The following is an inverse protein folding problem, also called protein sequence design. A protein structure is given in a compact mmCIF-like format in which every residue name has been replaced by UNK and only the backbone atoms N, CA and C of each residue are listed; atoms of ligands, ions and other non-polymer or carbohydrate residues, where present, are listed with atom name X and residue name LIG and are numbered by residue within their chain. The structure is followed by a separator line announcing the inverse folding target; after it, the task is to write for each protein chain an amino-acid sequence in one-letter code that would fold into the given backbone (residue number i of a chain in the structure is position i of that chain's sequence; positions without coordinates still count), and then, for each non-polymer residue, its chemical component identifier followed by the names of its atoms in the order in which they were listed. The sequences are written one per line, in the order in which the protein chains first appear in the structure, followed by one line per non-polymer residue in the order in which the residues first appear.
data_IF_928899144755
#
_entry.id   IF_928899144755
#
_cell.length_a   1.000
_cell.length_b   1.000
_cell.length_c   1.000
_cell.angle_alpha   90.00
_cell.angle_beta   90.00
_cell.angle_gamma   90.00
#
_symmetry.space_group_name_H-M   'P 1'
#
loop_
_entity.id
_entity.type
_entity.pdbx_description
1 polymer ?
#
# COMPACT_ATOMS: atom_id res chain seq x y z
N UNK A 1 34.36 -70.95 59.30
CA UNK A 1 34.91 -71.78 58.20
C UNK A 1 33.94 -71.15 57.10
N UNK A 2 34.75 -70.60 56.48
CA UNK A 2 34.45 -70.25 55.21
C UNK A 2 33.76 -70.94 54.57
N UNK A 3 32.94 -70.68 53.21
CA UNK A 3 33.21 -69.62 52.36
C UNK A 3 31.92 -68.94 51.31
N UNK A 4 32.51 -67.78 50.49
CA UNK A 4 32.16 -67.42 49.06
C UNK A 4 30.35 -66.73 48.89
N UNK A 5 30.74 -65.44 49.21
CA UNK A 5 30.09 -64.64 48.08
C UNK A 5 30.57 -64.58 46.73
N UNK A 6 29.69 -65.19 45.73
CA UNK A 6 29.65 -64.34 44.28
C UNK A 6 28.08 -62.87 43.69
N UNK A 7 28.53 -61.63 43.87
CA UNK A 7 27.84 -60.42 43.00
C UNK A 7 27.57 -61.39 41.93
N UNK A 8 26.40 -60.93 41.69
CA UNK A 8 25.92 -60.87 39.95
C UNK A 8 25.14 -58.72 40.40
N UNK A 9 25.95 -58.32 39.16
CA UNK A 9 25.74 -56.72 38.80
C UNK A 9 25.08 -56.97 37.93
N UNK A 10 23.92 -56.98 37.45
CA UNK A 10 23.30 -56.56 35.90
C UNK A 10 22.68 -55.36 36.03
N UNK A 11 23.24 -54.64 34.59
CA UNK A 11 23.32 -53.57 34.64
C UNK A 11 22.03 -52.69 33.83
N UNK A 12 21.24 -52.10 34.42
CA UNK A 12 20.35 -51.15 33.84
C UNK A 12 20.90 -50.00 33.07
N UNK A 13 20.94 -50.11 32.06
CA UNK A 13 21.02 -48.67 31.35
C UNK A 13 21.07 -49.41 29.75
N UNK A 14 19.66 -48.69 29.39
CA UNK A 14 19.74 -48.82 27.77
C UNK A 14 18.07 -48.61 27.83
N UNK A 15 17.24 -47.73 28.61
CA UNK A 15 15.92 -47.07 28.49
C UNK A 15 16.00 -45.64 27.68
N UNK A 16 16.80 -44.88 28.78
CA UNK A 16 16.35 -43.03 28.87
C UNK A 16 16.90 -42.51 27.67
N UNK A 17 18.09 -43.58 26.82
CA UNK A 17 18.63 -42.80 25.30
C UNK A 17 17.37 -42.36 24.24
N UNK A 18 16.50 -43.67 24.16
CA UNK A 18 15.64 -43.99 23.24
C UNK A 18 14.14 -42.99 23.32
N UNK A 19 13.96 -41.97 24.71
CA UNK A 19 12.93 -41.78 24.85
C UNK A 19 13.11 -40.11 24.43
N UNK A 20 14.54 -39.94 24.71
CA UNK A 20 14.96 -38.25 24.53
C UNK A 20 14.84 -38.33 23.12
N UNK A 21 14.94 -39.40 22.19
CA UNK A 21 15.59 -39.21 20.93
C UNK A 21 14.32 -38.54 20.24
N UNK A 22 13.03 -39.63 20.41
CA UNK A 22 11.84 -39.62 19.91
C UNK A 22 11.34 -38.33 20.64
N UNK A 23 11.42 -37.55 21.52
CA UNK A 23 10.82 -36.49 21.43
C UNK A 23 11.51 -34.95 20.77
N UNK A 24 12.78 -35.33 20.63
CA UNK A 24 13.34 -33.95 19.11
C UNK A 24 12.58 -34.09 18.29
N UNK A 25 13.04 -35.61 18.09
CA UNK A 25 12.20 -35.56 16.02
C UNK A 25 10.60 -34.93 15.70
N UNK A 26 10.16 -34.92 17.13
CA UNK A 26 8.23 -34.37 17.06
C UNK A 26 8.48 -32.94 17.56
N UNK A 27 9.28 -32.03 17.62
CA UNK A 27 9.63 -30.79 17.79
C UNK A 27 10.22 -30.26 16.58
N UNK A 28 10.52 -31.29 15.74
CA UNK A 28 11.10 -30.44 14.28
C UNK A 28 10.39 -30.61 12.92
N UNK A 29 8.48 -30.68 13.19
CA UNK A 29 8.15 -31.42 12.61
C UNK A 29 7.24 -30.22 11.72
N UNK A 30 7.08 -29.02 12.79
CA UNK A 30 5.82 -28.27 12.44
C UNK A 30 6.12 -26.83 11.62
N UNK A 31 7.47 -26.60 11.26
CA UNK A 31 7.69 -25.19 10.85
C UNK A 31 7.05 -25.16 9.27
N UNK A 32 5.93 -25.86 8.92
CA UNK A 32 5.44 -25.08 7.58
C UNK A 32 5.38 -23.67 7.31
N UNK A 33 6.20 -23.53 6.01
CA UNK A 33 6.41 -22.05 5.96
C UNK A 33 4.65 -21.26 5.97
N UNK A 34 4.90 -20.71 6.69
CA UNK A 34 3.45 -19.33 6.91
C UNK A 34 3.14 -18.84 5.54
N UNK A 35 2.15 -19.48 4.85
CA UNK A 35 1.76 -18.42 3.51
C UNK A 35 1.55 -16.97 4.22
N UNK A 36 2.43 -16.21 3.55
CA UNK A 36 2.06 -14.86 3.95
C UNK A 36 0.78 -14.76 3.80
N UNK A 37 0.34 -13.70 4.72
CA UNK A 37 -1.38 -13.77 4.53
C UNK A 37 -1.42 -12.62 3.70
N UNK A 38 -2.81 -12.85 3.06
CA UNK A 38 -2.88 -11.91 1.83
C UNK A 38 -3.50 -10.69 2.82
N UNK A 39 -2.46 -9.46 1.55
CA UNK A 39 -2.64 -8.43 1.69
C UNK A 39 -4.16 -7.55 1.25
N UNK A 40 -4.98 -7.57 2.10
CA UNK A 40 -6.05 -6.71 1.88
C UNK A 40 -5.88 -5.16 2.25
N UNK A 41 -6.07 -4.65 1.58
CA UNK A 41 -5.38 -2.87 1.67
C UNK A 41 -6.92 -2.31 1.54
N UNK A 42 -7.26 -1.08 2.54
CA UNK A 42 -7.88 -0.38 2.34
C UNK A 42 -7.08 0.91 1.71
N UNK A 43 -7.82 1.42 0.73
CA UNK A 43 -7.57 2.35 -0.29
C UNK A 43 -8.06 3.63 0.30
N UNK A 44 -6.75 4.71 0.86
CA UNK A 44 -7.39 5.68 1.49
C UNK A 44 -8.59 5.93 2.49
N UNK A 45 -8.20 4.48 3.26
CA UNK A 45 -8.80 4.07 4.29
C UNK A 45 -9.79 3.04 3.57
N UNK A 46 -10.97 3.44 3.48
CA UNK A 46 -12.22 3.15 2.64
C UNK A 46 -12.95 3.79 2.17
N UNK A 47 -12.19 4.30 1.12
CA UNK A 47 -13.33 5.64 0.07
C UNK A 47 -13.97 5.19 -0.23
N UNK A 48 -14.76 4.06 -0.49
CA UNK A 48 -15.97 3.77 -1.52
C UNK A 48 -17.13 3.82 -0.54
N UNK A 49 -16.81 4.23 1.11
CA UNK A 49 -17.87 4.12 2.31
C UNK A 49 -17.79 5.24 3.16
N UNK A 50 -16.41 5.86 3.38
CA UNK A 50 -16.17 7.07 4.12
C UNK A 50 -15.51 8.01 3.28
N UNK A 51 -15.39 9.16 3.64
CA UNK A 51 -14.22 10.35 3.00
C UNK A 51 -12.79 10.11 2.95
N UNK A 52 -12.27 9.98 1.94
CA UNK A 52 -11.25 9.76 1.39
C UNK A 52 -10.14 10.38 1.95
N UNK A 53 -8.93 9.61 2.62
CA UNK A 53 -7.97 10.09 3.60
C UNK A 53 -8.45 10.73 4.71
N UNK A 54 -9.32 10.11 5.60
CA UNK A 54 -9.52 10.86 6.69
C UNK A 54 -9.42 10.13 7.71
N UNK A 55 -9.52 10.38 8.99
CA UNK A 55 -9.81 9.33 10.27
C UNK A 55 -11.07 8.53 10.30
N UNK A 56 -12.25 9.08 9.95
CA UNK A 56 -13.84 8.26 9.49
C UNK A 56 -12.84 7.49 8.58
N UNK A 57 -12.29 7.34 7.24
CA UNK A 57 -11.75 6.01 6.89
C UNK A 57 -11.23 5.33 6.87
N UNK A 58 -9.98 5.90 7.44
CA UNK A 58 -9.31 5.26 8.24
C UNK A 58 -9.93 4.15 9.49
N UNK A 59 -11.08 4.31 10.30
CA UNK A 59 -11.71 3.90 11.43
C UNK A 59 -12.52 2.89 10.58
N UNK A 60 -13.56 3.31 9.26
CA UNK A 60 -14.05 2.53 8.62
C UNK A 60 -13.03 1.13 7.78
N UNK A 61 -11.96 1.40 7.74
CA UNK A 61 -11.32 0.29 7.38
C UNK A 61 -10.82 -0.41 8.13
N UNK A 62 -10.46 -0.33 9.18
CA UNK A 62 -9.95 -1.23 10.67
C UNK A 62 -11.47 -1.74 11.04
N UNK A 63 -12.43 -1.25 11.27
CA UNK A 63 -13.96 -1.83 11.98
C UNK A 63 -13.98 -3.60 10.71
N UNK A 64 -13.94 -2.70 9.03
CA UNK A 64 -13.70 -3.94 8.41
C UNK A 64 -12.89 -4.74 8.97
N UNK A 65 -11.72 -4.70 8.93
CA UNK A 65 -10.76 -5.69 9.45
C UNK A 65 -9.81 -5.62 8.06
N UNK A 66 -8.80 -5.21 7.53
CA UNK A 66 -7.80 -4.80 6.90
C UNK A 66 -6.54 -4.65 7.27
N UNK A 67 -5.52 -5.44 6.74
CA UNK A 67 -3.97 -5.98 6.97
C UNK A 67 -3.53 -4.97 6.95
N UNK A 68 -3.65 -3.79 6.26
CA UNK A 68 -3.13 -2.46 6.11
C UNK A 68 -4.33 -1.81 5.56
N UNK A 69 -3.66 -0.23 5.93
CA UNK A 69 -4.38 1.58 5.48
C UNK A 69 -3.48 1.61 4.72
N UNK A 70 -4.13 1.77 3.36
CA UNK A 70 -3.23 2.29 2.41
C UNK A 70 -3.69 4.10 2.75
N UNK A 71 -3.02 5.52 1.95
CA UNK A 71 -2.87 6.54 2.66
C UNK A 71 -2.03 7.14 1.02
N UNK A 72 -2.63 8.40 0.96
CA UNK A 72 -1.51 8.99 0.25
C UNK A 72 -1.25 10.48 1.19
N UNK A 73 0.26 10.82 1.51
CA UNK A 73 0.52 11.85 1.94
C UNK A 73 1.26 13.12 1.01
N UNK A 74 1.25 14.41 1.79
CA UNK A 74 1.97 15.61 0.68
C UNK A 74 2.28 16.44 2.12
N UNK A 75 3.31 16.93 1.70
CA UNK A 75 4.19 17.58 2.81
C UNK A 75 3.96 18.91 2.71
N UNK A 76 3.80 19.60 3.83
CA UNK A 76 3.21 21.02 4.31
C UNK A 76 4.23 21.90 4.11
N UNK A 77 4.32 23.64 3.78
CA UNK A 77 5.27 24.70 4.09
C UNK A 77 6.02 24.51 5.47
N UNK A 78 5.77 23.92 6.40
CA UNK A 78 6.28 23.92 7.81
C UNK A 78 6.25 22.50 7.92
N UNK A 79 6.86 22.12 7.14
CA UNK A 79 7.34 20.56 6.94
C UNK A 79 6.68 19.19 7.66
N UNK A 80 5.32 19.60 7.91
CA UNK A 80 4.18 18.50 8.66
C UNK A 80 3.60 17.90 7.34
N UNK A 81 3.63 16.27 7.55
CA UNK A 81 2.98 15.52 6.36
C UNK A 81 1.48 15.22 6.84
N UNK A 82 0.79 15.54 5.87
CA UNK A 82 -0.83 15.75 5.78
C UNK A 82 -1.06 14.28 4.99
N UNK A 83 -1.79 14.10 5.29
CA UNK A 83 -3.01 12.52 4.44
C UNK A 83 -3.51 13.09 3.54
N UNK A 84 -3.42 13.64 2.06
CA UNK A 84 -4.07 13.82 1.03
C UNK A 84 -3.51 13.22 -0.33
N UNK A 85 -4.26 13.49 -1.23
CA UNK A 85 -4.29 12.38 -2.66
C UNK A 85 -3.31 14.02 -3.62
N UNK A 86 -4.45 14.68 -3.58
CA UNK A 86 -3.79 15.45 -4.53
C UNK A 86 -2.68 16.77 -4.16
N UNK A 87 -1.40 17.53 -4.75
CA UNK A 87 -0.93 18.44 -4.28
C UNK A 87 -1.80 19.51 -3.92
N UNK A 88 -3.05 19.95 -4.21
CA UNK A 88 -4.01 20.94 -3.96
C UNK A 88 -5.08 20.81 -3.67
N UNK A 89 -5.99 21.15 -2.79
CA UNK A 89 -7.23 20.60 -2.23
C UNK A 89 -8.43 20.67 -3.52
N UNK A 90 -8.93 19.44 -3.48
CA UNK A 90 -9.61 19.30 -4.43
C UNK A 90 -10.96 19.70 -4.36
N UNK A 91 -11.63 20.55 -5.12
CA UNK A 91 -13.15 20.97 -5.41
C UNK A 91 -14.24 19.51 -5.04
N UNK A 92 -13.88 18.69 -5.92
CA UNK A 92 -15.07 17.46 -5.41
C UNK A 92 -15.02 16.89 -4.23
N UNK A 93 -14.15 17.56 -3.19
CA UNK A 93 -14.11 17.07 -1.84
C UNK A 93 -13.81 17.49 -0.63
N UNK A 94 -13.52 19.25 -1.13
CA UNK A 94 -13.46 20.01 0.06
C UNK A 94 -14.61 21.53 -0.06
N UNK A 95 -14.68 21.46 1.17
CA UNK A 95 -15.17 23.00 1.65
C UNK A 95 -14.66 24.12 1.77
N UNK A 96 -14.77 25.10 2.25
CA UNK A 96 -14.20 26.30 2.47
C UNK A 96 -14.37 26.46 3.97
N UNK A 97 -13.70 27.53 4.53
CA UNK A 97 -14.14 28.14 5.94
C UNK A 97 -15.69 28.46 5.76
N UNK A 98 -16.28 29.18 4.77
CA UNK A 98 -17.52 29.66 4.28
C UNK A 98 -18.71 28.27 4.55
N UNK A 99 -17.90 26.71 4.73
CA UNK A 99 -18.84 26.01 4.26
C UNK A 99 -19.45 25.38 2.86
N UNK A 100 -18.96 26.52 1.83
CA UNK A 100 -19.32 26.00 0.53
C UNK A 100 -18.20 25.20 0.03
N UNK A 101 -18.65 24.60 -0.96
CA UNK A 101 -17.51 24.08 -1.58
C UNK A 101 -16.82 24.63 -2.54
N UNK A 102 -14.80 24.49 -2.37
CA UNK A 102 -14.57 25.46 -3.13
C UNK A 102 -14.86 25.18 -5.01
N UNK A 103 -14.95 26.18 -5.72
CA UNK A 103 -15.32 26.52 -6.88
C UNK A 103 -14.23 26.57 -7.97
N UNK A 104 -12.70 25.62 -7.67
CA UNK A 104 -11.74 25.54 -7.96
C UNK A 104 -10.63 25.08 -7.50
N UNK A 105 -10.15 24.35 -7.50
CA UNK A 105 -8.78 23.74 -7.56
C UNK A 105 -8.10 25.03 -6.08
N UNK A 106 -8.03 24.21 -5.02
CA UNK A 106 -7.71 25.44 -3.91
C UNK A 106 -6.08 25.51 -3.97
N UNK A 107 -5.68 25.91 -2.71
CA UNK A 107 -3.73 26.47 -2.55
C UNK A 107 -3.28 24.90 -2.31
N UNK A 108 -2.07 24.78 -3.07
CA UNK A 108 -1.44 23.93 -2.92
C UNK A 108 -1.24 23.31 -1.64
N UNK A 109 -1.23 22.01 -0.83
CA UNK A 109 -0.34 21.36 0.15
C UNK A 109 1.21 21.82 0.76
N UNK A 110 1.58 22.06 -0.51
CA UNK A 110 2.81 22.80 -0.18
C UNK A 110 3.43 24.04 -0.19
N UNK A 111 2.48 24.14 -0.43
CA UNK A 111 2.60 26.16 -0.30
C UNK A 111 1.72 26.71 1.32
N UNK A 112 0.81 26.01 1.80
CA UNK A 112 0.49 25.64 3.13
C UNK A 112 1.01 25.32 4.31
N UNK A 113 0.13 26.35 5.20
CA UNK A 113 0.88 25.48 6.55
C UNK A 113 -0.40 24.42 7.45
N UNK A 114 0.21 23.41 7.46
CA UNK A 114 -0.47 22.65 8.27
C UNK A 114 -1.72 23.24 9.21
N UNK A 115 -2.10 24.23 9.81
CA UNK A 115 -2.75 24.51 10.55
C UNK A 115 -3.72 25.23 9.33
N UNK A 116 -3.04 26.38 8.40
CA UNK A 116 -4.29 26.37 7.35
C UNK A 116 -5.12 25.73 6.75
N UNK A 117 -4.68 24.45 6.09
CA UNK A 117 -5.68 23.23 5.57
C UNK A 117 -6.55 22.89 6.93
N UNK A 118 -6.15 23.22 8.07
CA UNK A 118 -7.25 22.53 9.37
C UNK A 118 -8.03 23.23 8.98
N UNK A 119 -8.78 25.08 8.51
CA UNK A 119 -9.80 25.39 8.27
C UNK A 119 -10.51 24.69 6.81
N UNK A 120 -10.34 24.00 6.31
CA UNK A 120 -10.95 23.07 5.36
C UNK A 120 -11.76 21.77 5.90
N UNK A 121 -12.88 22.26 5.66
CA UNK A 121 -14.14 20.41 5.85
C UNK A 121 -13.92 19.51 4.54
N UNK A 122 -12.97 18.19 4.30
CA UNK A 122 -13.40 17.58 3.04
C UNK A 122 -14.31 16.16 3.84
N UNK A 123 -15.17 16.10 4.41
CA UNK A 123 -15.51 15.29 5.34
C UNK A 123 -17.01 14.76 4.11
N UNK A 124 -17.07 15.55 3.32
CA UNK A 124 -18.39 15.07 2.21
C UNK A 124 -18.16 15.16 0.54
N UNK A 125 -18.25 14.17 -0.45
CA UNK A 125 -18.26 14.96 -1.58
C UNK A 125 -19.00 16.13 -2.05
N UNK A 126 -18.75 16.37 -2.74
CA UNK A 126 -19.74 17.71 -3.28
C UNK A 126 -20.52 16.62 -4.47
N UNK A 127 -22.18 17.23 -4.54
CA UNK A 127 -23.19 16.28 -4.55
C UNK A 127 -23.23 16.37 -6.15
N UNK A 128 -22.77 17.85 -6.53
CA UNK A 128 -22.57 18.05 -8.16
C UNK A 128 -21.25 17.41 -9.04
N UNK A 129 -20.27 17.20 -8.35
CA UNK A 129 -19.47 16.59 -9.29
C UNK A 129 -19.71 15.14 -9.28
N UNK A 130 -19.09 14.83 -10.64
CA UNK A 130 -18.75 13.41 -11.26
C UNK A 130 -18.26 11.78 -10.01
N UNK A 131 -17.78 12.68 -8.97
CA UNK A 131 -17.24 11.98 -8.40
C UNK A 131 -18.01 11.48 -6.81
N UNK A 132 -19.15 12.25 -6.69
CA UNK A 132 -20.69 11.74 -6.10
C UNK A 132 -21.01 10.34 -7.02
N UNK A 133 -21.04 10.46 -8.44
CA UNK A 133 -21.37 9.28 -8.75
C UNK A 133 -20.95 8.16 -8.71
N UNK A 134 -19.32 8.17 -9.05
CA UNK A 134 -18.43 6.95 -8.58
C UNK A 134 -18.61 6.66 -7.25
N UNK A 135 -18.72 7.64 -6.12
CA UNK A 135 -18.61 7.00 -4.70
C UNK A 135 -20.21 7.02 -3.88
N UNK A 136 -21.32 6.66 -4.75
CA UNK A 136 -22.88 6.95 -4.31
C UNK A 136 -22.76 5.96 -3.20
N UNK A 137 -22.01 5.00 -2.50
CA UNK A 137 -22.03 4.62 -0.99
C UNK A 137 -21.52 5.12 -0.50
N UNK A 138 -20.27 6.17 -0.02
CA UNK A 138 -19.88 6.47 0.57
C UNK A 138 -21.06 7.54 1.42
N UNK A 139 -20.36 7.60 2.90
CA UNK A 139 -21.30 7.75 3.99
C UNK A 139 -20.54 9.53 4.13
N UNK A 140 -21.07 10.36 4.20
CA UNK A 140 -20.20 11.35 4.64
C UNK A 140 -20.38 12.06 5.48
N UNK A 141 -19.12 13.00 6.60
CA UNK A 141 -19.17 12.87 8.04
C UNK A 141 -18.43 14.34 8.00
N UNK A 142 -19.07 15.04 8.20
CA UNK A 142 -19.40 16.41 7.66
C UNK A 142 -18.29 17.44 9.36
N UNK A 143 -17.43 18.14 9.37
CA UNK A 143 -16.34 18.86 9.94
C UNK A 143 -15.30 18.29 10.04
N UNK A 144 -14.94 17.02 9.17
CA UNK A 144 -13.62 16.03 8.98
C UNK A 144 -12.61 17.21 8.30
N UNK A 145 -11.60 17.08 9.00
CA UNK A 145 -10.33 17.55 8.60
C UNK A 145 -9.30 17.25 8.12
N UNK A 146 -8.34 17.73 7.39
CA UNK A 146 -7.07 16.65 6.53
C UNK A 146 -6.64 16.08 7.96
N UNK A 147 -6.11 15.13 8.01
CA UNK A 147 -5.36 15.03 9.36
C UNK A 147 -4.08 15.03 8.89
N UNK A 148 -3.23 15.13 10.07
CA UNK A 148 -1.54 14.60 9.89
C UNK A 148 -1.68 13.19 10.05
N UNK A 149 -0.21 12.91 9.30
CA UNK A 149 0.20 11.32 9.38
C UNK A 149 -0.02 10.46 11.01
N UNK A 150 0.87 11.58 11.59
CA UNK A 150 1.11 10.91 13.31
C UNK A 150 -0.74 10.86 13.99
N UNK A 151 -1.71 11.25 13.43
CA UNK A 151 -2.90 11.33 14.22
C UNK A 151 -3.74 10.12 13.31
N UNK A 152 -3.03 9.76 11.83
CA UNK A 152 -3.46 8.03 11.27
C UNK A 152 -3.00 6.94 12.52
N UNK A 153 -1.05 7.11 13.04
CA UNK A 153 -0.99 6.25 13.45
C UNK A 153 -1.54 6.27 15.06
N UNK A 154 -1.69 7.02 15.64
CA UNK A 154 -2.51 7.49 16.97
C UNK A 154 -4.13 6.78 16.69
N UNK A 155 -4.49 6.89 15.72
CA UNK A 155 -6.07 6.13 15.11
C UNK A 155 -6.19 4.59 15.78
N UNK A 156 -4.75 4.23 14.38
CA UNK A 156 -4.84 2.87 14.62
C UNK A 156 -4.42 2.33 15.87
N UNK A 157 -3.21 2.93 16.76
CA UNK A 157 -3.10 2.72 18.22
C UNK A 157 -3.97 2.35 19.15
N UNK A 158 -5.07 3.32 19.30
CA UNK A 158 -6.28 3.48 20.09
C UNK A 158 -6.91 2.26 19.60
N UNK A 159 -7.11 1.80 18.21
CA UNK A 159 -7.94 0.89 17.89
C UNK A 159 -7.49 -0.51 18.33
N UNK A 160 -6.09 -0.64 19.23
CA UNK A 160 -5.44 -1.49 19.21
C UNK A 160 -5.04 -2.47 17.97
N UNK A 161 -5.05 -2.05 16.92
CA UNK A 161 -4.24 -2.57 15.74
C UNK A 161 -2.93 -2.56 15.78
N UNK A 162 -2.27 -3.11 16.51
CA UNK A 162 -0.48 -3.20 16.50
C UNK A 162 -0.39 -3.99 15.21
N UNK A 163 -1.33 -5.31 14.85
CA UNK A 163 -0.85 -6.05 13.47
C UNK A 163 -0.69 -5.30 12.16
N UNK A 164 -1.46 -3.88 12.10
CA UNK A 164 -2.08 -3.26 10.97
C UNK A 164 -1.24 -2.47 10.32
N UNK A 165 -0.50 -3.02 8.95
CA UNK A 165 0.74 -2.17 8.38
C UNK A 165 -0.10 -0.76 7.76
N UNK A 166 0.99 0.00 7.36
CA UNK A 166 0.88 1.27 6.64
C UNK A 166 1.28 1.13 5.20
N UNK A 167 0.38 1.40 4.10
CA UNK A 167 1.46 1.73 2.94
C UNK A 167 0.93 3.08 2.40
N UNK A 168 2.02 3.80 2.06
CA UNK A 168 2.05 5.33 2.39
C UNK A 168 2.62 5.73 1.53
N UNK A 169 1.65 6.55 0.47
CA UNK A 169 2.18 6.87 -0.91
C UNK A 169 2.60 8.27 -0.90
N UNK A 170 4.25 9.00 -1.49
CA UNK A 170 4.82 9.74 -1.42
C UNK A 170 3.91 10.47 -2.91
N UNK A 171 2.83 11.36 -2.79
CA UNK A 171 2.16 12.25 -3.70
C UNK A 171 2.96 13.30 -4.32
N UNK A 172 4.28 12.87 -5.37
CA UNK A 172 4.88 13.72 -6.30
C UNK A 172 4.22 13.74 -8.01
N UNK A 173 4.70 14.74 -8.62
CA UNK A 173 4.35 14.27 -9.99
C UNK A 173 5.39 15.23 -10.90
N UNK A 174 6.51 14.57 -11.54
CA UNK A 174 7.66 14.96 -12.09
C UNK A 174 7.32 16.02 -12.95
N UNK A 175 6.28 15.79 -13.54
CA UNK A 175 5.48 17.13 -14.70
C UNK A 175 5.02 17.86 -14.19
N UNK A 176 5.00 18.74 -12.95
CA UNK A 176 4.74 19.47 -12.03
C UNK A 176 6.01 20.09 -10.43
N UNK A 177 6.81 19.69 -10.93
CA UNK A 177 8.29 19.54 -9.70
C UNK A 177 7.51 20.89 -8.76
N UNK A 178 6.74 22.36 -9.01
CA UNK A 178 6.54 23.05 -8.40
C UNK A 178 5.75 22.95 -7.64
N UNK A 179 4.98 21.74 -7.51
CA UNK A 179 3.28 21.35 -6.55
C UNK A 179 3.55 20.98 -5.53
N UNK A 180 4.85 20.03 -5.62
CA UNK A 180 5.00 19.43 -3.71
C UNK A 180 6.42 19.74 -3.74
N UNK A 181 6.88 19.36 -2.66
CA UNK A 181 8.34 18.84 -2.14
C UNK A 181 9.09 17.99 -3.31
N UNK A 182 10.55 18.77 -3.66
CA UNK A 182 11.12 18.05 -3.76
C UNK A 182 11.60 16.55 -3.64
N UNK A 183 11.90 15.47 -4.66
CA UNK A 183 11.98 13.87 -4.47
C UNK A 183 12.61 13.27 -2.50
N UNK A 184 13.76 14.30 -2.64
CA UNK A 184 14.92 13.91 -1.16
C UNK A 184 14.12 14.50 -0.04
N UNK A 185 13.74 15.56 0.17
CA UNK A 185 13.14 16.22 1.37
C UNK A 185 11.87 15.57 1.64
N UNK A 186 11.24 15.02 0.57
CA UNK A 186 10.03 14.76 0.90
C UNK A 186 10.42 13.27 1.38
N UNK A 187 10.85 11.99 1.44
CA UNK A 187 11.42 10.80 1.45
C UNK A 187 11.79 11.26 2.66
N UNK A 188 12.44 12.07 3.17
CA UNK A 188 13.38 12.32 4.27
C UNK A 188 12.21 12.35 5.44
N UNK A 189 10.97 13.67 5.11
CA UNK A 189 9.75 13.77 6.06
C UNK A 189 9.30 12.62 6.28
N UNK A 190 9.26 11.46 5.43
CA UNK A 190 8.66 10.56 5.76
C UNK A 190 9.07 9.53 6.39
N UNK A 191 10.24 8.80 6.09
CA UNK A 191 11.21 8.36 6.60
C UNK A 191 11.59 8.79 8.00
N UNK A 192 11.47 9.93 8.42
CA UNK A 192 11.71 10.16 10.19
C UNK A 192 10.85 10.02 10.76
N UNK A 193 9.23 10.44 10.24
CA UNK A 193 7.76 10.44 10.98
C UNK A 193 7.70 8.74 11.13
N UNK A 194 7.98 7.85 10.38
CA UNK A 194 7.91 6.53 10.43
C UNK A 194 8.50 6.05 11.57
N UNK A 195 10.31 6.51 11.65
CA UNK A 195 11.46 6.01 12.55
C UNK A 195 10.69 6.29 13.95
N UNK A 196 10.23 7.88 13.78
CA UNK A 196 9.45 8.32 15.44
C UNK A 196 8.39 7.60 15.72
N UNK A 197 7.77 7.32 15.27
CA UNK A 197 6.21 6.46 15.50
C UNK A 197 6.82 4.77 15.73
N UNK A 198 8.28 4.34 15.71
CA UNK A 198 8.75 3.01 15.29
C UNK A 198 8.16 2.19 14.69
N UNK A 199 7.52 2.34 13.68
CA UNK A 199 6.87 1.76 12.41
C UNK A 199 7.65 1.29 11.22
N UNK A 200 8.99 1.56 11.41
CA UNK A 200 9.95 0.95 10.77
C UNK A 200 9.84 -1.03 9.44
N UNK A 201 9.16 -1.46 10.46
CA UNK A 201 8.63 -2.98 10.52
C UNK A 201 7.04 -2.86 10.00
N UNK A 202 6.05 -1.56 9.90
CA UNK A 202 5.36 -1.96 9.55
C UNK A 202 4.25 -0.91 8.63
N UNK A 203 5.48 -0.10 7.98
CA UNK A 203 5.11 0.72 7.50
C UNK A 203 6.17 0.23 6.27
N UNK A 204 5.44 0.34 4.91
CA UNK A 204 6.01 0.63 3.40
C UNK A 204 5.51 1.88 2.66
N UNK A 205 7.00 2.31 2.02
CA UNK A 205 6.41 3.42 1.47
C UNK A 205 6.06 2.94 -0.28
N UNK A 206 5.12 3.48 -0.93
CA UNK A 206 5.05 3.74 -2.05
C UNK A 206 5.01 4.67 -3.68
N UNK A 207 5.09 4.65 -4.00
CA UNK A 207 5.16 5.74 -5.21
C UNK A 207 5.37 5.64 -6.82
N UNK A 208 4.27 6.52 -7.59
CA UNK A 208 4.94 6.36 -8.48
C UNK A 208 5.69 7.12 -9.43
N UNK A 209 6.42 8.00 -8.66
CA UNK A 209 7.86 8.48 -9.11
C UNK A 209 8.80 8.17 -7.75
N UNK A 210 9.62 6.99 -8.52
CA UNK A 210 10.69 6.03 -8.43
C UNK A 210 11.99 6.52 -7.84
N UNK A 211 11.60 8.30 -8.31
CA UNK A 211 12.93 9.11 -7.37
C UNK A 211 12.82 8.83 -5.38
N UNK A 212 12.01 9.28 -4.99
CA UNK A 212 11.61 9.07 -3.61
C UNK A 212 11.84 7.85 -3.18
N UNK A 213 11.65 6.53 -3.74
CA UNK A 213 12.02 5.05 -3.50
C UNK A 213 13.40 4.46 -3.31
N UNK A 214 14.12 5.23 -4.27
CA UNK A 214 15.32 4.86 -4.03
C UNK A 214 16.03 6.09 -2.99
N UNK A 215 15.63 7.30 -2.89
CA UNK A 215 15.90 7.86 -1.88
C UNK A 215 15.92 6.80 -0.54
N UNK A 216 14.69 6.33 -0.24
CA UNK A 216 14.26 5.39 0.78
C UNK A 216 15.25 4.03 1.09
N UNK A 217 15.39 3.88 -0.47
CA UNK A 217 16.48 2.74 -0.40
C UNK A 217 18.12 2.92 0.37
N UNK A 218 18.19 3.89 -0.18
CA UNK A 218 19.37 4.32 -0.02
C UNK A 218 19.58 4.67 1.47
N UNK A 219 18.89 5.84 1.91
CA UNK A 219 18.78 6.42 3.32
C UNK A 219 17.95 5.39 4.62
N UNK A 220 17.01 4.73 4.25
CA UNK A 220 16.64 3.69 5.15
C UNK A 220 16.22 2.29 4.84
N UNK A 221 17.02 1.68 4.39
CA UNK A 221 16.57 0.42 4.06
C UNK A 221 16.00 -0.72 4.51
N UNK A 222 15.63 -0.43 5.99
CA UNK A 222 15.05 -1.20 7.07
C UNK A 222 13.25 -0.56 6.49
N UNK A 223 12.62 0.03 5.95
CA UNK A 223 11.72 0.71 5.33
C UNK A 223 11.87 -0.25 3.77
N UNK A 224 10.56 -0.92 3.38
CA UNK A 224 10.33 -1.78 2.23
C UNK A 224 9.33 -0.49 1.39
N UNK A 225 9.82 -0.57 -0.39
CA UNK A 225 9.52 0.29 -0.95
C UNK A 225 8.49 -0.88 -2.22
N UNK A 226 7.79 0.03 -2.33
CA UNK A 226 6.45 -0.56 -2.98
C UNK A 226 6.76 0.59 -4.33
N UNK A 227 6.30 -0.08 -5.57
CA UNK A 227 6.69 0.00 -6.64
C UNK A 227 5.32 0.29 -7.34
N UNK A 228 4.72 1.66 -7.24
CA UNK A 228 3.61 1.95 -8.37
C UNK A 228 3.89 1.69 -10.01
N UNK A 229 2.92 1.06 -10.66
CA UNK A 229 2.82 1.23 -12.12
C UNK A 229 1.95 1.25 -12.54
N UNK A 230 1.46 1.86 -13.63
CA UNK A 230 -0.24 2.47 -14.64
C UNK A 230 0.58 2.27 -15.81
N UNK A 231 0.29 1.40 -17.02
CA UNK A 231 0.13 1.32 -18.33
C UNK A 231 -0.60 1.97 -19.03
N UNK A 232 -2.00 3.09 -18.79
CA UNK A 232 -3.13 3.26 -19.01
C UNK A 232 -2.70 4.94 -19.61
N UNK A 233 -4.06 5.18 -20.66
CA UNK A 233 -3.87 6.31 -21.33
C UNK A 233 -4.14 7.66 -20.15
N UNK A 234 -4.75 7.12 -19.07
CA UNK A 234 -4.77 8.41 -18.41
C UNK A 234 -3.29 8.78 -17.35
N UNK A 235 -2.61 7.64 -16.87
CA UNK A 235 -1.18 7.59 -16.59
C UNK A 235 -0.72 6.35 -17.22
N UNK A 236 0.68 6.79 -17.96
CA UNK A 236 2.02 5.85 -18.18
C UNK A 236 2.96 6.11 -17.26
N UNK A 237 3.29 5.90 -16.51
CA UNK A 237 4.60 6.22 -15.83
C UNK A 237 5.41 5.22 -16.00
N UNK A 238 5.70 4.10 -16.93
CA UNK A 238 6.47 3.09 -17.36
C UNK A 238 7.30 3.56 -18.93
N UNK A 239 6.70 4.51 -19.02
CA UNK A 239 6.86 5.00 -20.19
C UNK A 239 7.44 3.76 -21.49
N UNK A 240 6.43 2.50 -21.47
CA UNK A 240 6.42 1.69 -22.52
C UNK A 240 5.93 1.82 -23.84
N UNK A 241 5.17 3.29 -24.17
CA UNK A 241 4.69 3.46 -24.62
C UNK A 241 2.78 2.22 -24.34
N UNK A 242 1.80 3.03 -24.80
CA UNK A 242 0.46 2.09 -24.48
C UNK A 242 0.18 1.15 -25.14
N UNK A 243 0.66 -0.04 -24.72
CA UNK A 243 0.74 -1.60 -25.08
C UNK A 243 -1.46 -1.54 -24.77
N UNK A 244 -2.16 -0.88 -25.49
CA UNK A 244 -3.01 -1.42 -25.30
C UNK A 244 -3.73 -2.64 -25.93
N UNK A 245 -4.32 -3.56 -25.29
CA UNK A 245 -4.54 -5.08 -25.15
C UNK A 245 -4.28 -5.40 -26.92
N UNK A 246 -3.71 -6.58 -26.68
CA UNK A 246 -2.92 -7.21 -28.44
C UNK A 246 -4.08 -6.75 -29.42
N UNK A 247 -3.94 -5.54 -30.21
CA UNK A 247 -4.91 -5.07 -31.21
C UNK A 247 -4.97 -3.80 -31.49
N UNK A 248 -4.37 -3.08 -30.36
CA UNK A 248 -4.54 -1.35 -30.80
C UNK A 248 -2.94 -1.26 -31.68
N UNK A 249 -3.61 -1.01 -32.61
CA UNK A 249 -2.81 0.18 -33.93
C UNK A 249 -2.43 1.79 -33.23
N UNK A 250 -1.19 1.76 -33.39
CA UNK A 250 -0.95 3.29 -33.31
C UNK A 250 -1.69 4.59 -33.55
N UNK A 251 -2.58 5.25 -33.02
CA UNK A 251 -2.97 6.73 -34.01
C UNK A 251 -2.13 7.07 -34.78
N UNK A 252 -2.28 7.30 -36.76
CA UNK A 252 -1.39 7.70 -37.36
C UNK A 252 -1.65 8.82 -37.02
N UNK A 253 -0.10 10.09 -36.68
CA UNK A 253 -0.13 11.76 -36.78
C UNK A 253 0.44 11.95 -35.45
N UNK A 254 0.70 11.01 -33.88
CA UNK A 254 1.53 11.40 -33.12
C UNK A 254 2.94 11.36 -33.63
N UNK A 255 3.30 12.56 -34.12
CA UNK A 255 4.61 12.66 -34.12
C UNK A 255 5.42 12.86 -32.68
N UNK A 256 6.35 11.90 -32.77
CA UNK A 256 7.51 11.95 -31.62
C UNK A 256 8.65 13.43 -31.69
N UNK A 257 7.41 13.89 -30.67
CA UNK A 257 8.25 15.16 -30.18
C UNK A 257 8.88 14.40 -29.08
N UNK A 258 10.56 14.59 -28.92
CA UNK A 258 11.00 13.98 -27.83
C UNK A 258 10.90 15.25 -26.75
N UNK A 259 9.62 14.70 -25.82
CA UNK A 259 9.55 15.43 -24.84
C UNK A 259 10.68 14.89 -23.62
N UNK A 260 11.35 16.01 -22.90
CA UNK A 260 12.15 15.36 -22.28
C UNK A 260 11.63 14.64 -21.13
N UNK A 261 11.76 13.52 -21.03
CA UNK A 261 11.20 12.26 -20.01
C UNK A 261 11.82 12.53 -18.90
N UNK A 262 10.83 13.44 -18.45
CA UNK A 262 10.67 13.92 -16.69
C UNK A 262 10.76 11.95 -16.36
N UNK A 263 11.56 10.89 -16.05
CA UNK A 263 11.17 9.96 -15.46
C UNK A 263 10.99 9.78 -13.94
N UNK A 264 9.73 9.40 -14.14
CA UNK A 264 9.10 8.97 -13.20
C UNK A 264 9.72 7.47 -12.82
N UNK A 265 10.68 6.83 -13.48
CA UNK A 265 10.98 5.81 -13.37
C UNK A 265 12.75 5.83 -12.63
N UNK A 266 13.14 7.60 -12.19
CA UNK A 266 14.11 7.41 -11.83
C UNK A 266 15.36 6.81 -13.02
N UNK A 267 15.30 7.18 -14.40
CA UNK A 267 16.17 6.90 -15.19
C UNK A 267 16.00 5.24 -15.70
N UNK A 268 15.28 4.57 -15.10
CA UNK A 268 15.33 3.07 -15.51
C UNK A 268 14.62 3.39 -17.12
N UNK A 269 14.68 2.50 -17.90
CA UNK A 269 13.67 2.55 -19.39
C UNK A 269 13.57 1.11 -18.90
N UNK A 270 12.47 1.00 -19.78
CA UNK A 270 11.45 -0.56 -20.01
C UNK A 270 12.09 -1.21 -21.07
N UNK A 271 12.52 -0.72 -22.37
CA UNK A 271 13.95 -1.21 -23.09
C UNK A 271 14.86 -1.98 -22.74
N UNK A 272 15.34 -1.40 -21.59
CA UNK A 272 16.55 -2.33 -20.85
C UNK A 272 15.83 -3.42 -20.31
N UNK A 273 15.03 -3.50 -19.92
CA UNK A 273 14.93 -4.65 -18.78
C UNK A 273 13.69 -5.57 -19.67
N UNK A 274 12.70 -4.71 -20.76
CA UNK A 274 12.05 -5.48 -21.30
C UNK A 274 10.55 -6.80 -20.45
N UNK A 275 10.22 -6.33 -19.53
CA UNK A 275 9.65 -5.95 -18.95
C UNK A 275 9.14 -5.18 -17.71
N UNK A 276 8.27 -4.74 -17.03
CA UNK A 276 7.60 -4.08 -16.01
C UNK A 276 8.16 -5.34 -14.87
N UNK A 277 7.87 -6.26 -14.56
CA UNK A 277 8.43 -7.20 -13.45
C UNK A 277 9.93 -7.23 -12.87
N UNK A 278 10.99 -7.08 -14.67
CA UNK A 278 12.05 -7.19 -14.60
C UNK A 278 12.53 -5.72 -13.97
N UNK A 279 12.13 -4.87 -14.50
CA UNK A 279 12.30 -3.16 -14.73
C UNK A 279 12.44 -2.82 -13.04
N UNK A 280 11.09 -3.30 -12.27
CA UNK A 280 10.68 -3.38 -10.83
C UNK A 280 11.54 -3.90 -10.20
N UNK A 281 12.25 -4.96 -10.66
CA UNK A 281 12.63 -5.46 -9.42
C UNK A 281 14.39 -5.26 -9.99
N UNK A 282 14.86 -4.86 -10.88
CA UNK A 282 16.22 -3.94 -11.09
C UNK A 282 16.16 -3.02 -10.37
N UNK A 283 15.03 -1.82 -10.20
CA UNK A 283 15.42 -0.56 -9.04
C UNK A 283 15.68 -1.27 -7.75
N UNK A 284 15.13 -2.35 -7.13
CA UNK A 284 15.29 -3.06 -6.23
C UNK A 284 14.06 -3.16 -5.31
N UNK A 285 13.04 -3.20 -6.04
CA UNK A 285 11.44 -3.12 -4.83
C UNK A 285 11.55 -4.43 -4.42
N UNK A 286 10.59 -3.87 -3.10
CA UNK A 286 10.36 -5.38 -2.41
C UNK A 286 9.14 -5.80 -2.70
N UNK A 287 7.67 -5.17 -3.19
CA UNK A 287 6.81 -5.10 -4.03
C UNK A 287 6.48 -4.10 -5.07
N UNK A 288 5.81 -5.03 -6.21
CA UNK A 288 5.22 -4.45 -7.55
C UNK A 288 3.86 -4.08 -7.43
N UNK A 289 3.71 -3.04 -7.84
CA UNK A 289 2.04 -2.66 -7.17
C UNK A 289 1.40 -1.94 -8.26
N UNK A 290 1.08 -2.90 -9.50
CA UNK A 290 0.75 -2.47 -10.98
C UNK A 290 -1.05 -2.07 -10.59
N UNK A 291 -1.27 -1.41 -11.67
CA UNK A 291 -2.64 -1.19 -12.09
C UNK A 291 -3.28 -2.41 -12.74
N UNK A 292 -4.31 -3.02 -11.99
CA UNK A 292 -4.95 -4.00 -11.73
C UNK A 292 -5.20 -4.66 -13.35
N UNK A 293 -6.01 -3.72 -14.20
CA UNK A 293 -6.00 -3.96 -15.38
C UNK A 293 -4.69 -4.40 -16.57
N UNK A 294 -3.38 -3.77 -16.13
CA UNK A 294 -2.21 -4.12 -16.82
C UNK A 294 -1.58 -5.54 -16.58
N UNK A 295 -2.15 -6.23 -15.35
CA UNK A 295 -1.86 -7.43 -14.74
C UNK A 295 -2.20 -8.65 -15.73
N UNK A 296 -1.28 -9.30 -16.45
CA UNK A 296 -1.60 -10.67 -17.30
C UNK A 296 -1.38 -11.67 -16.36
N UNK A 297 -1.56 -12.89 -16.82
CA UNK A 297 -0.98 -14.37 -15.85
C UNK A 297 0.27 -14.68 -16.58
N UNK A 298 0.50 -13.93 -17.71
CA UNK A 298 2.17 -13.95 -18.06
C UNK A 298 3.22 -13.32 -16.92
N UNK A 299 2.92 -12.22 -16.77
CA UNK A 299 3.87 -11.20 -16.23
C UNK A 299 3.42 -11.44 -14.46
N UNK A 300 2.47 -11.95 -13.68
CA UNK A 300 1.91 -12.61 -12.49
C UNK A 300 3.06 -13.73 -12.17
N UNK A 301 3.13 -14.62 -13.46
CA UNK A 301 4.08 -15.43 -13.29
C UNK A 301 5.64 -15.03 -13.54
N UNK A 302 5.96 -14.22 -14.43
CA UNK A 302 7.10 -13.42 -14.01
C UNK A 302 7.59 -12.96 -13.01
N UNK A 303 6.91 -12.53 -12.16
CA UNK A 303 6.88 -11.63 -10.87
C UNK A 303 7.34 -12.60 -9.80
N UNK A 304 6.27 -13.57 -10.01
CA UNK A 304 6.52 -15.28 -8.96
C UNK A 304 8.06 -15.32 -9.09
N UNK A 305 8.64 -15.96 -10.49
CA UNK A 305 9.81 -16.72 -10.66
C UNK A 305 10.85 -15.05 -10.12
N UNK A 306 10.86 -14.19 -10.08
CA UNK A 306 11.51 -13.09 -9.55
C UNK A 306 11.66 -13.21 -7.85
N UNK A 307 10.59 -13.79 -7.07
CA UNK A 307 10.11 -14.03 -5.99
C UNK A 307 9.90 -11.90 -6.24
N UNK A 308 9.17 -11.64 -6.66
CA UNK A 308 8.49 -9.94 -6.62
C UNK A 308 7.00 -10.38 -5.95
N UNK A 309 6.58 -10.06 -5.22
CA UNK A 309 4.89 -10.32 -3.96
C UNK A 309 4.52 -8.93 -5.31
N UNK A 310 2.85 -9.04 -5.59
CA UNK A 310 2.13 -8.58 -6.65
C UNK A 310 1.06 -7.72 -5.79
N UNK A 311 1.26 -6.42 -5.81
CA UNK A 311 -0.36 -5.99 -4.83
C UNK A 311 -0.57 -5.13 -5.88
N UNK A 312 -2.24 -5.61 -5.87
CA UNK A 312 -2.63 -4.61 -7.73
C UNK A 312 -3.94 -3.68 -6.78
N UNK A 313 -3.81 -2.49 -7.77
CA UNK A 313 -5.01 -1.39 -7.36
C UNK A 313 -5.52 -0.69 -8.66
N UNK A 314 -6.16 -0.47 -8.72
CA UNK A 314 -7.78 -0.46 -7.62
C UNK A 314 -8.88 -1.01 -7.76
N UNK A 315 -9.08 -2.21 -7.08
CA UNK A 315 -10.54 -2.98 -7.63
C UNK A 315 -11.11 -3.00 -6.89
N UNK A 316 -12.39 -2.50 -6.95
CA UNK A 316 -13.43 -2.42 -6.76
C UNK A 316 -14.91 -3.48 -7.13
N UNK A 317 -14.64 -3.73 -8.26
CA UNK A 317 -15.65 -4.58 -8.90
C UNK A 317 -15.50 -6.00 -8.45
N UNK A 318 -16.52 -6.39 -7.86
CA UNK A 318 -16.70 -8.22 -7.11
C UNK A 318 -15.94 -8.56 -8.70
N UNK A 319 -16.31 -8.94 -10.02
CA UNK A 319 -15.94 -9.64 -10.59
C UNK A 319 -14.32 -9.40 -11.19
N UNK A 320 -13.54 -8.22 -10.69
CA UNK A 320 -12.34 -8.13 -10.88
C UNK A 320 -11.88 -8.64 -9.25
N UNK A 321 -11.81 -8.43 -8.18
CA UNK A 321 -11.98 -8.89 -7.13
C UNK A 321 -11.71 -10.08 -7.56
N UNK A 322 -12.69 -10.68 -7.98
CA UNK A 322 -12.82 -12.62 -7.76
C UNK A 322 -11.57 -12.89 -9.24
N UNK A 323 -10.93 -12.04 -10.29
CA UNK A 323 -10.19 -12.46 -11.39
C UNK A 323 -9.29 -12.00 -10.92
N UNK A 324 -8.53 -11.14 -9.61
CA UNK A 324 -7.38 -11.12 -9.31
C UNK A 324 -6.90 -12.03 -8.33
N UNK A 325 -7.86 -12.13 -7.41
CA UNK A 325 -7.80 -13.29 -6.57
C UNK A 325 -7.38 -14.75 -7.72
N UNK A 326 -8.07 -15.16 -8.66
CA UNK A 326 -8.27 -16.23 -9.85
C UNK A 326 -6.37 -16.02 -9.93
N UNK A 327 -5.62 -14.74 -10.58
CA UNK A 327 -4.41 -14.90 -10.70
C UNK A 327 -3.57 -14.91 -9.56
N UNK A 328 -4.09 -15.23 -8.36
CA UNK A 328 -2.85 -15.13 -6.97
C UNK A 328 -2.16 -14.35 -6.39
N UNK A 329 -2.72 -12.94 -7.09
CA UNK A 329 -2.23 -11.78 -6.33
C UNK A 329 -1.91 -12.29 -5.09
N UNK A 330 -0.81 -11.74 -4.38
CA UNK A 330 -0.37 -11.34 -3.29
C UNK A 330 -1.45 -10.18 -1.91
N UNK A 331 -1.94 -9.12 -2.61
CA UNK A 331 -2.78 -8.67 -1.71
C UNK A 331 -3.50 -7.45 -2.96
N UNK A 332 -4.59 -6.84 -2.59
CA UNK A 332 -5.20 -6.09 -3.02
C UNK A 332 -5.80 -4.58 -2.30
N UNK A 333 -5.03 -4.43 -3.34
CA UNK A 333 -5.78 -2.54 -2.91
C UNK A 333 -7.23 -1.70 -3.19
N UNK A 334 -8.68 -1.34 -2.25
CA UNK A 334 -9.77 -1.33 -2.49
C UNK A 334 -10.02 -0.24 -1.88
N UNK A 335 -11.12 0.44 -2.43
CA UNK A 335 -12.18 2.01 -2.07
C UNK A 335 -13.24 0.73 -1.01
N UNK A 336 -13.35 -0.45 -2.05
CA UNK A 336 -14.18 -1.34 -1.41
C UNK A 336 -13.05 -2.70 -0.31
N UNK A 337 -12.99 -2.30 0.69
CA UNK A 337 -12.22 -3.49 1.40
C UNK A 337 -13.58 -4.50 1.94
N UNK A 338 -14.67 -3.86 2.33
CA UNK A 338 -15.74 -4.96 2.18
C UNK A 338 -16.14 -5.97 1.48
N UNK A 339 -15.99 -5.66 0.48
CA UNK A 339 -16.67 -6.49 -1.06
C UNK A 339 -14.90 -7.60 -1.31
N UNK A 340 -13.92 -7.01 -1.10
CA UNK A 340 -12.56 -7.92 -1.17
C UNK A 340 -12.64 -9.05 -0.14
N UNK A 341 -13.05 -8.33 1.38
CA UNK A 341 -13.25 -9.27 2.07
C UNK A 341 -14.19 -10.33 2.17
N UNK A 342 -15.64 -10.36 1.87
CA UNK A 342 -17.06 -10.99 1.73
C UNK A 342 -16.22 -11.96 0.59
N UNK A 343 -15.52 -11.26 -0.63
CA UNK A 343 -14.74 -12.66 -1.97
C UNK A 343 -13.93 -13.53 -1.16
N UNK A 344 -13.01 -12.89 -0.17
CA UNK A 344 -12.24 -13.62 0.57
C UNK A 344 -12.90 -14.68 1.50
N UNK A 345 -13.73 -14.00 2.33
CA UNK A 345 -14.81 -15.19 3.09
C UNK A 345 -15.60 -16.29 2.06
N UNK A 346 -16.11 -15.99 0.97
CA UNK A 346 -16.53 -17.18 0.50
C UNK A 346 -15.69 -18.18 -0.21
N UNK A 347 -14.22 -17.72 -0.40
CA UNK A 347 -13.19 -18.71 -1.05
C UNK A 347 -12.77 -19.95 0.56
N UNK A 348 -13.13 -19.05 1.52
CA UNK A 348 -12.51 -19.88 2.60
C UNK A 348 -10.93 -19.36 3.32
N UNK A 349 -10.69 -17.80 2.63
CA UNK A 349 -9.66 -17.47 2.88
C UNK A 349 -9.46 -16.88 4.05
N UNK A 350 -8.30 -17.14 4.85
CA UNK A 350 -7.80 -16.26 6.26
C UNK A 350 -8.52 -14.95 6.03
N UNK A 351 -9.35 -14.32 7.44
CA UNK A 351 -9.84 -13.34 7.28
C UNK A 351 -9.21 -11.99 8.42
N UNK A 352 -8.48 -10.83 7.95
CA UNK A 352 -7.77 -10.18 8.93
C UNK A 352 -9.08 -9.80 10.19
N UNK A 353 -8.86 -9.21 11.44
CA UNK A 353 -9.39 -9.65 12.39
C UNK A 353 -10.11 -7.82 12.80
N UNK A 354 -11.51 -7.49 12.60
CA UNK A 354 -11.83 -6.10 12.89
C UNK A 354 -11.08 -5.52 13.85
N UNK A 355 -11.22 -4.24 13.80
CA UNK A 355 -10.04 -3.22 14.94
C UNK A 355 -11.27 -1.93 14.95
N UNK A 356 -12.19 -1.95 15.57
CA UNK A 356 -13.29 -0.71 15.84
C UNK A 356 -12.16 0.12 16.47
N UNK A 357 -12.55 1.03 16.00
CA UNK A 357 -12.05 2.69 16.80
C UNK A 357 -12.89 2.47 18.20
N UNK A 358 -12.96 2.72 19.50
CA UNK A 358 -13.16 3.03 20.06
C UNK A 358 -14.30 4.03 20.25
#
# INVERSE_FOLDING_TARGET
MMDRLRRGSGACAGSVGRVLALCLAWCLALAAPAVPAFDLQGHRGARGLAPENTLPAFARALSIGVTTLELDVGLTQDGVLVVSHDPALNPDITRGPDGAFLAARGPLIWASTAQALQRYDVGRINPASRYAQTYAAQQPVDGTRIPRLAEVFALAARAGAHDVRFNIETKIDPRQPEATAAPEPFARALVAAIREAGLTRRATIQSFDWRTLQVVQREAPEIDTVYLSAQQRWLDNIGAGTTGAPGATPAPGAGAAATPTVSWTAGLRYADHGSVPKMVKAAGAKVWSPHFGDLTPALREEARALGLPVVVWTVNEPAAIARMLDLGVDGIISDRPDLVRQEMARRGMPLPPPRPVP
#
